data_IF_905360779756
#
_entry.id   IF_905360779756
#
_cell.length_a   1.000
_cell.length_b   1.000
_cell.length_c   1.000
_cell.angle_alpha   90.00
_cell.angle_beta   90.00
_cell.angle_gamma   90.00
#
_symmetry.space_group_name_H-M   'P 1'
#
loop_
_entity.id
_entity.type
_entity.pdbx_description
1 polymer ?
#
# COMPACT_ATOMS: atom_id res chain seq x y z
N UNK A 1 -18.47 -63.24 12.75
CA UNK A 1 -19.29 -62.06 12.41
C UNK A 1 -18.50 -60.68 13.16
N UNK A 2 -17.22 -60.17 12.49
CA UNK A 2 -16.39 -58.92 11.98
C UNK A 2 -17.35 -57.60 12.71
N UNK A 3 -16.99 -57.16 14.22
CA UNK A 3 -17.38 -56.00 14.89
C UNK A 3 -16.27 -54.90 14.00
N UNK A 4 -17.03 -54.25 13.00
CA UNK A 4 -16.36 -52.58 12.39
C UNK A 4 -16.14 -52.00 13.47
N UNK A 5 -14.71 -51.65 14.09
CA UNK A 5 -14.55 -50.52 14.93
C UNK A 5 -14.99 -48.95 13.64
N UNK A 6 -15.53 -48.18 14.20
CA UNK A 6 -16.25 -46.28 13.92
C UNK A 6 -14.81 -45.98 14.48
N UNK A 7 -14.19 -45.71 13.38
CA UNK A 7 -13.07 -44.72 13.94
C UNK A 7 -13.48 -43.39 13.88
N UNK A 8 -14.20 -42.69 15.07
CA UNK A 8 -14.41 -41.19 15.34
C UNK A 8 -13.16 -40.36 15.38
N UNK A 9 -13.17 -39.88 13.81
CA UNK A 9 -11.96 -38.75 13.71
C UNK A 9 -12.37 -37.72 14.18
N UNK A 10 -12.29 -36.93 15.13
CA UNK A 10 -12.34 -36.00 15.94
C UNK A 10 -11.14 -34.54 14.87
N UNK A 11 -12.03 -34.29 13.94
CA UNK A 11 -11.58 -32.96 13.25
C UNK A 11 -11.19 -32.13 14.24
N UNK A 12 -9.99 -32.10 14.60
CA UNK A 12 -9.10 -30.96 15.43
C UNK A 12 -9.44 -29.10 14.84
N UNK A 13 -10.03 -28.42 15.17
CA UNK A 13 -10.35 -27.12 14.32
C UNK A 13 -9.59 -26.66 14.70
N UNK A 14 -7.85 -26.57 14.15
CA UNK A 14 -7.10 -25.55 13.97
C UNK A 14 -7.55 -24.10 13.49
N UNK A 15 -7.11 -23.17 14.40
CA UNK A 15 -7.23 -21.97 13.67
C UNK A 15 -6.00 -22.01 12.76
N UNK A 16 -6.44 -22.49 11.48
CA UNK A 16 -5.04 -21.76 10.70
C UNK A 16 -5.47 -20.43 10.18
N UNK A 17 -4.30 -19.78 10.42
CA UNK A 17 -4.05 -18.31 10.08
C UNK A 17 -4.14 -18.56 8.80
N UNK A 18 -4.75 -18.78 8.09
CA UNK A 18 -4.94 -17.97 6.62
C UNK A 18 -5.11 -16.75 6.69
N UNK A 19 -3.52 -16.15 6.41
CA UNK A 19 -2.94 -14.53 5.95
C UNK A 19 -3.47 -14.72 4.21
N UNK A 20 -5.02 -14.61 4.51
CA UNK A 20 -5.85 -14.22 2.98
C UNK A 20 -4.49 -13.34 2.54
N UNK A 21 -4.14 -13.60 1.11
CA UNK A 21 -3.36 -12.70 0.68
C UNK A 21 -3.79 -11.55 -0.02
N UNK A 22 -3.48 -10.09 0.33
CA UNK A 22 -3.92 -9.00 -0.40
C UNK A 22 -4.49 -8.90 -1.63
N UNK A 23 -5.65 -10.11 -1.74
CA UNK A 23 -6.09 -9.67 -3.32
C UNK A 23 -6.72 -8.67 -4.07
N UNK A 24 -7.06 -7.79 -3.05
CA UNK A 24 -7.66 -7.00 -3.24
C UNK A 24 -7.01 -4.96 -2.75
N UNK A 25 -5.96 -5.19 -2.41
CA UNK A 25 -5.22 -4.10 -1.92
C UNK A 25 -4.72 -3.53 -3.20
N UNK A 26 -4.79 -2.30 -3.03
CA UNK A 26 -4.26 -1.39 -4.53
C UNK A 26 -3.28 -0.33 -4.02
N UNK A 27 -1.89 -0.20 -4.76
CA UNK A 27 -1.49 1.24 -4.21
C UNK A 27 -0.61 1.70 -5.40
N UNK A 28 -0.99 2.90 -5.31
CA UNK A 28 -0.54 3.74 -6.38
C UNK A 28 0.36 5.23 -5.81
N UNK A 29 0.57 5.47 -6.78
CA UNK A 29 1.38 7.49 -6.76
C UNK A 29 1.49 7.86 -8.18
N UNK A 30 1.03 9.19 -8.05
CA UNK A 30 1.25 10.28 -8.99
C UNK A 30 2.34 11.26 -8.60
N UNK A 31 2.83 11.73 -9.60
CA UNK A 31 3.87 12.81 -9.85
C UNK A 31 2.81 13.71 -10.77
N UNK A 32 3.54 15.51 -10.55
CA UNK A 32 3.58 16.44 -11.75
C UNK A 32 1.84 16.68 -11.30
N UNK A 33 0.56 16.34 -10.61
CA UNK A 33 -0.45 16.54 -10.55
C UNK A 33 -0.51 17.80 -9.95
N UNK A 34 -2.32 18.48 -9.41
CA UNK A 34 -2.63 19.18 -8.33
C UNK A 34 -1.98 18.32 -7.07
N UNK A 35 -1.47 17.38 -6.67
CA UNK A 35 -0.93 17.22 -5.94
C UNK A 35 -0.01 15.43 -6.57
N UNK A 36 1.28 15.78 -5.75
CA UNK A 36 1.97 14.21 -5.69
C UNK A 36 1.47 13.43 -4.50
N UNK A 37 1.53 12.35 -4.73
CA UNK A 37 1.28 11.40 -3.63
C UNK A 37 1.31 9.67 -4.06
N UNK A 38 1.39 9.10 -2.70
CA UNK A 38 1.48 7.79 -2.65
C UNK A 38 0.27 7.40 -1.95
N UNK A 39 -0.35 6.13 -2.61
CA UNK A 39 -1.53 5.94 -1.52
C UNK A 39 -1.97 3.83 -1.32
N UNK A 40 -2.15 3.43 -0.14
CA UNK A 40 -2.75 2.42 -0.23
C UNK A 40 -3.80 1.73 0.30
N UNK A 41 -4.66 1.57 -0.51
CA UNK A 41 -6.38 1.45 -0.71
C UNK A 41 -6.51 0.22 -0.58
N UNK A 42 -7.38 -0.19 0.41
CA UNK A 42 -8.21 -1.56 -0.23
C UNK A 42 -9.75 -0.98 0.72
N UNK A 43 -10.69 -0.80 0.16
CA UNK A 43 -12.43 -0.72 0.37
C UNK A 43 -12.59 -1.61 1.27
N UNK A 44 -13.28 -0.69 2.39
CA UNK A 44 -13.96 -1.13 3.51
C UNK A 44 -12.74 -2.62 4.56
N UNK A 45 -11.52 -2.61 4.07
CA UNK A 45 -10.70 -3.14 4.72
C UNK A 45 -9.99 -2.81 5.32
N UNK A 46 -10.32 -2.29 6.93
CA UNK A 46 -8.84 -1.30 7.55
C UNK A 46 -7.70 -2.39 8.12
N UNK A 47 -6.37 -2.14 7.74
CA UNK A 47 -5.34 -2.94 8.13
C UNK A 47 -4.47 -1.53 8.43
N UNK A 48 -3.48 -2.28 9.46
CA UNK A 48 -2.49 -1.41 10.02
C UNK A 48 -1.53 -0.76 9.23
N UNK A 49 -1.57 0.07 8.18
CA UNK A 49 -0.98 0.49 7.00
C UNK A 49 -0.14 1.83 7.65
N UNK A 50 1.05 1.66 6.92
CA UNK A 50 1.77 3.46 6.49
C UNK A 50 2.68 2.91 5.23
N UNK A 51 2.55 4.43 4.64
CA UNK A 51 2.60 5.04 3.55
C UNK A 51 3.98 5.92 3.68
N UNK A 52 5.79 5.71 2.86
CA UNK A 52 6.68 6.17 2.93
C UNK A 52 6.98 6.84 1.57
N UNK A 53 6.32 8.10 1.15
CA UNK A 53 6.67 8.76 -0.01
C UNK A 53 7.79 9.47 0.12
N UNK A 54 8.46 9.09 -1.14
CA UNK A 54 9.55 10.20 -1.80
C UNK A 54 9.39 10.88 -2.25
N UNK A 55 9.31 12.31 -2.68
CA UNK A 55 8.95 13.23 -3.16
C UNK A 55 10.40 14.20 -4.01
N UNK A 56 10.87 13.96 -5.15
CA UNK A 56 12.18 14.79 -5.25
C UNK A 56 11.75 15.44 -7.06
N UNK A 57 13.02 15.98 -7.33
CA UNK A 57 12.87 16.32 -8.93
C UNK A 57 13.69 16.28 -9.54
N UNK A 58 14.49 16.42 -11.08
CA UNK A 58 15.23 16.22 -12.02
C UNK A 58 16.16 17.10 -11.13
N UNK A 59 16.47 18.20 -10.43
CA UNK A 59 17.57 19.16 -10.09
C UNK A 59 18.39 18.90 -8.85
N UNK A 60 18.04 17.81 -8.22
CA UNK A 60 18.88 17.16 -7.36
C UNK A 60 17.99 17.46 -5.75
N UNK A 61 18.67 17.00 -4.92
CA UNK A 61 18.27 16.46 -3.70
C UNK A 61 18.00 17.72 -2.45
N UNK A 62 18.13 18.76 -3.44
CA UNK A 62 17.89 20.03 -2.45
C UNK A 62 16.08 20.43 -2.53
N UNK A 63 15.33 19.99 -3.30
CA UNK A 63 14.32 19.69 -3.48
C UNK A 63 13.17 17.76 -2.84
N UNK A 64 14.11 17.65 -2.31
CA UNK A 64 13.70 15.92 -2.43
C UNK A 64 13.03 15.78 -0.39
N UNK A 65 12.26 15.71 -0.14
CA UNK A 65 11.36 14.97 1.04
C UNK A 65 10.80 13.80 0.45
N UNK A 66 10.76 13.54 2.45
CA UNK A 66 9.76 12.75 2.45
C UNK A 66 8.74 12.31 2.57
N UNK A 67 7.64 12.50 2.87
CA UNK A 67 6.56 12.30 4.00
C UNK A 67 6.61 10.76 4.55
N UNK A 68 6.15 10.94 5.85
CA UNK A 68 5.92 9.23 6.35
C UNK A 68 4.24 9.16 6.74
N UNK A 69 3.33 8.85 6.55
CA UNK A 69 1.98 8.81 7.40
C UNK A 69 2.32 7.93 8.74
N UNK A 70 2.94 7.14 9.46
CA UNK A 70 3.17 6.50 10.21
C UNK A 70 2.25 5.34 9.80
N UNK A 71 2.12 4.34 11.31
CA UNK A 71 1.43 3.19 11.02
C UNK A 71 -0.42 4.16 11.59
N UNK A 72 -1.16 3.42 10.79
CA UNK A 72 -2.74 3.43 11.56
C UNK A 72 -3.63 2.93 10.25
N UNK A 73 -4.60 2.35 11.38
CA UNK A 73 -5.86 1.17 10.91
C UNK A 73 -6.51 1.79 10.44
N UNK A 74 -6.99 1.76 8.53
CA UNK A 74 -7.67 2.25 8.14
C UNK A 74 -7.98 1.56 6.91
N UNK A 75 -8.69 2.10 6.06
CA UNK A 75 -8.80 1.38 4.69
C UNK A 75 -8.24 2.21 3.61
N UNK A 76 -7.56 3.14 3.98
CA UNK A 76 -7.15 4.12 2.75
C UNK A 76 -5.97 4.66 3.79
N UNK A 77 -4.63 4.94 3.28
CA UNK A 77 -3.65 5.59 3.94
C UNK A 77 -2.59 6.10 2.69
N UNK A 78 -2.70 7.54 3.07
CA UNK A 78 -2.46 8.33 1.83
C UNK A 78 -1.18 9.24 2.44
N UNK A 79 0.11 9.88 1.87
CA UNK A 79 1.08 10.45 1.72
C UNK A 79 0.94 11.58 0.76
N UNK A 80 0.26 12.54 0.99
CA UNK A 80 0.32 13.42 -0.30
C UNK A 80 0.96 15.05 0.06
N UNK A 81 1.46 15.80 -0.65
CA UNK A 81 1.98 17.01 -1.20
C UNK A 81 0.94 17.81 -1.80
N UNK A 82 0.32 18.47 -1.62
CA UNK A 82 -0.43 19.59 -2.80
C UNK A 82 0.14 20.58 -3.28
N UNK A 83 0.32 20.94 -4.37
CA UNK A 83 0.77 22.36 -5.37
C UNK A 83 2.67 22.02 -4.58
N UNK A 84 2.76 20.88 -5.32
CA UNK A 84 4.35 20.51 -4.78
C UNK A 84 5.15 20.69 -6.20
N UNK A 85 4.00 20.26 -7.48
CA UNK A 85 4.80 20.49 -9.05
C UNK A 85 3.82 21.73 -9.02
N UNK A 86 3.82 22.58 -10.01
CA UNK A 86 3.59 23.68 -10.67
C UNK A 86 2.65 22.88 -11.74
N UNK A 87 1.67 23.47 -11.83
CA UNK A 87 0.75 23.26 -13.42
C UNK A 87 1.44 23.04 -14.42
N UNK A 88 1.93 21.86 -15.49
CA UNK A 88 2.94 21.95 -16.20
C UNK A 88 4.44 21.56 -15.87
N UNK A 89 5.25 21.20 -14.76
CA UNK A 89 6.33 21.00 -14.33
C UNK A 89 6.12 19.81 -14.07
N UNK A 90 6.57 19.22 -15.26
CA UNK A 90 7.17 17.65 -15.22
C UNK A 90 8.27 17.06 -14.59
N UNK A 91 9.19 18.09 -13.87
CA UNK A 91 10.21 17.16 -13.61
C UNK A 91 10.30 16.75 -12.17
N UNK A 92 9.14 16.29 -11.83
CA UNK A 92 8.99 15.60 -10.26
C UNK A 92 9.15 14.02 -10.81
N UNK A 93 9.60 13.71 -9.74
CA UNK A 93 9.01 11.95 -9.53
C UNK A 93 8.63 11.78 -7.96
N UNK A 94 7.71 11.01 -7.71
CA UNK A 94 7.00 10.02 -6.72
C UNK A 94 7.37 8.81 -6.62
N UNK A 95 8.42 8.15 -4.94
CA UNK A 95 8.55 6.90 -4.80
C UNK A 95 7.41 6.62 -3.71
N UNK A 96 6.42 5.50 -3.64
CA UNK A 96 6.05 5.11 -2.83
C UNK A 96 6.32 3.86 -2.24
N UNK A 97 6.58 3.61 -0.70
CA UNK A 97 6.77 2.43 -0.03
C UNK A 97 5.95 2.14 0.92
N UNK A 98 5.17 1.33 0.62
CA UNK A 98 3.99 0.42 1.23
C UNK A 98 3.81 -0.73 2.30
N UNK A 99 3.86 -0.46 3.36
CA UNK A 99 4.07 -1.08 4.12
C UNK A 99 2.41 -1.54 5.28
N UNK A 100 2.75 -2.80 6.09
CA UNK A 100 1.99 -3.41 6.58
C UNK A 100 2.62 -4.18 7.75
N UNK A 101 1.85 -3.97 9.07
CA UNK A 101 2.45 -4.21 10.36
C UNK A 101 2.88 -5.29 10.48
N UNK A 102 2.42 -6.44 10.08
CA UNK A 102 2.50 -7.79 9.90
C UNK A 102 2.99 -8.40 8.58
N UNK A 103 3.38 -7.67 7.62
CA UNK A 103 4.12 -7.94 6.42
C UNK A 103 5.68 -7.67 7.08
N UNK A 104 6.57 -8.84 6.79
CA UNK A 104 8.13 -8.36 7.16
C UNK A 104 8.23 -7.36 8.49
N UNK A 105 7.70 -7.65 9.69
CA UNK A 105 7.43 -7.26 10.94
C UNK A 105 7.34 -5.71 10.95
N UNK A 106 6.59 -5.26 9.32
CA UNK A 106 6.44 -3.64 9.44
C UNK A 106 7.79 -2.90 8.96
N UNK A 107 8.87 -3.84 8.53
CA UNK A 107 10.06 -2.99 8.16
C UNK A 107 10.30 -3.13 6.68
N UNK A 108 9.46 -3.96 5.85
CA UNK A 108 9.64 -4.21 4.63
C UNK A 108 8.69 -3.86 3.94
N UNK A 109 8.63 -3.47 3.04
CA UNK A 109 7.49 -2.87 2.05
C UNK A 109 6.82 -3.85 1.38
N UNK A 110 5.61 -4.35 1.68
CA UNK A 110 4.85 -5.43 0.66
C UNK A 110 4.44 -5.10 -0.64
N UNK A 111 5.08 -3.61 -1.39
CA UNK A 111 4.98 -3.02 -2.71
C UNK A 111 5.34 -2.01 -2.38
N UNK A 112 5.58 -1.49 -3.84
CA UNK A 112 6.48 0.09 -3.99
C UNK A 112 6.08 0.41 -5.50
N UNK A 113 5.93 1.67 -5.21
CA UNK A 113 5.66 2.47 -7.00
C UNK A 113 6.45 3.55 -7.57
N UNK A 114 6.41 3.66 -8.23
CA UNK A 114 7.48 4.96 -8.58
C UNK A 114 7.05 5.42 -10.31
N UNK A 115 6.84 6.86 -10.37
CA UNK A 115 5.94 7.28 -11.21
C UNK A 115 7.22 9.11 -11.31
N UNK A 116 6.56 9.01 -12.18
CA UNK A 116 7.17 10.54 -13.43
C UNK A 116 6.00 11.26 -13.84
N UNK A 117 4.57 11.13 -13.46
CA UNK A 117 3.63 11.40 -14.38
C UNK A 117 2.22 11.35 -13.79
N UNK A 118 1.78 11.85 -13.89
CA UNK A 118 0.11 12.14 -13.70
C UNK A 118 -0.93 10.78 -13.70
N UNK A 119 -0.52 9.97 -14.55
CA UNK A 119 -1.05 9.09 -14.63
C UNK A 119 -1.45 8.01 -13.70
N UNK A 120 -2.91 7.79 -13.41
CA UNK A 120 -3.20 6.94 -12.56
C UNK A 120 -2.69 4.93 -13.31
N UNK A 121 -1.97 4.57 -12.72
CA UNK A 121 -1.64 3.18 -13.02
C UNK A 121 -2.25 2.03 -11.85
N UNK A 122 -3.04 1.50 -12.35
CA UNK A 122 -3.90 0.35 -11.46
C UNK A 122 -4.87 1.22 -10.36
N UNK A 123 -5.21 2.29 -10.51
CA UNK A 123 -5.96 3.05 -9.83
C UNK A 123 -7.54 2.68 -9.98
N UNK A 124 -8.48 2.18 -9.14
CA UNK A 124 -9.48 2.15 -9.67
C UNK A 124 -10.34 3.24 -8.91
N UNK A 125 -10.62 4.29 -9.50
CA UNK A 125 -10.89 5.23 -9.11
C UNK A 125 -12.82 5.01 -9.10
N UNK A 126 -13.83 4.49 -7.95
CA UNK A 126 -14.62 4.30 -7.52
C UNK A 126 -15.51 5.24 -8.58
N UNK A 127 -16.29 4.91 -9.33
CA UNK A 127 -17.42 5.44 -10.32
C UNK A 127 -18.26 6.90 -9.93
#
# INVERSE_FOLDING_TARGET
>A
MKKILLLSTILGVLPLSLHAGMVSTTVHSRANCYNNESITWWFNHPYDWRVVSTHGNIYGADRDHMIDTGYSVTWRQAAVHWGEAPLNDHRWFVSGYHYLSDYGNGRIPFDKTNVKDCSIYNGWWDH
#
